data_IF_593168360294
#
_entry.id   IF_593168360294
#
_cell.length_a   1.000
_cell.length_b   1.000
_cell.length_c   1.000
_cell.angle_alpha   90.00
_cell.angle_beta   90.00
_cell.angle_gamma   90.00
#
_symmetry.space_group_name_H-M   'P 1'
#
loop_
_entity.id
_entity.type
_entity.pdbx_description
1 polymer ?
#
# COMPACT_ATOMS: atom_id res chain seq x y z
N UNK A 1 -12.00 15.23 -5.17
CA UNK A 1 -12.75 13.95 -5.67
C UNK A 1 -12.72 12.97 -6.51
N UNK A 2 -11.58 13.45 -7.39
CA UNK A 2 -10.99 12.62 -8.49
C UNK A 2 -10.00 11.64 -7.97
N UNK A 3 -9.31 11.49 -6.87
CA UNK A 3 -8.04 10.86 -6.75
C UNK A 3 -8.65 9.63 -5.80
N UNK A 4 -10.27 10.01 -5.14
CA UNK A 4 -10.84 9.16 -3.88
C UNK A 4 -11.29 7.96 -5.09
N UNK A 5 -12.69 8.25 -6.34
CA UNK A 5 -12.67 7.72 -7.47
C UNK A 5 -12.20 6.76 -7.54
N UNK A 6 -10.77 7.17 -8.25
CA UNK A 6 -9.54 6.03 -8.96
C UNK A 6 -9.11 5.03 -7.58
N UNK A 7 -9.01 5.58 -6.32
CA UNK A 7 -8.50 4.98 -5.54
C UNK A 7 -9.10 3.44 -5.07
N UNK A 8 -10.94 4.06 -5.35
CA UNK A 8 -11.83 3.13 -4.89
C UNK A 8 -12.08 1.93 -5.64
N UNK A 9 -11.92 2.30 -7.10
CA UNK A 9 -11.91 1.74 -8.44
C UNK A 9 -10.46 0.57 -7.84
N UNK A 10 -9.53 1.30 -7.86
CA UNK A 10 -8.60 0.18 -7.75
C UNK A 10 -8.76 -0.50 -6.61
N UNK A 11 -9.30 -0.39 -5.21
CA UNK A 11 -9.80 -1.62 -4.61
C UNK A 11 -10.77 -2.42 -4.62
N UNK A 12 -11.45 -1.75 -5.55
CA UNK A 12 -12.57 -2.59 -6.33
C UNK A 12 -11.91 -3.98 -7.23
N UNK A 13 -10.93 -3.54 -8.20
CA UNK A 13 -10.43 -4.44 -8.91
C UNK A 13 -9.14 -5.29 -7.79
N UNK A 14 -8.50 -4.72 -6.69
CA UNK A 14 -8.01 -5.77 -5.84
C UNK A 14 -8.55 -6.57 -4.98
N UNK A 15 -10.66 -6.23 -4.71
CA UNK A 15 -10.90 -7.18 -4.03
C UNK A 15 -11.28 -8.21 -4.73
N UNK A 16 -11.86 -8.08 -6.52
CA UNK A 16 -12.37 -8.90 -6.90
C UNK A 16 -10.86 -9.91 -7.75
N UNK A 17 -9.37 -9.47 -7.52
CA UNK A 17 -8.51 -10.41 -7.43
C UNK A 17 -8.12 -11.43 -6.34
N UNK A 18 -8.81 -11.44 -5.09
CA UNK A 18 -9.18 -12.06 -3.78
C UNK A 18 -9.53 -13.33 -4.03
N UNK A 19 -10.78 -13.41 -4.45
CA UNK A 19 -10.93 -15.22 -4.81
C UNK A 19 -9.97 -15.74 -5.57
N UNK A 20 -9.62 -14.91 -6.59
CA UNK A 20 -8.36 -15.42 -7.85
C UNK A 20 -6.92 -16.26 -7.00
N UNK A 21 -6.86 -14.99 -6.48
CA UNK A 21 -5.54 -16.02 -5.54
C UNK A 21 -5.82 -17.16 -4.55
N UNK A 22 -7.10 -16.92 -3.84
CA UNK A 22 -7.73 -17.91 -2.80
C UNK A 22 -7.81 -18.94 -3.47
N UNK A 23 -8.69 -19.02 -4.96
CA UNK A 23 -8.63 -20.16 -5.76
C UNK A 23 -7.17 -21.19 -6.08
N UNK A 24 -5.74 -20.03 -6.52
CA UNK A 24 -4.60 -20.48 -6.36
C UNK A 24 -3.63 -21.12 -5.13
N UNK A 25 -4.09 -20.69 -4.00
CA UNK A 25 -4.28 -21.28 -2.66
C UNK A 25 -4.68 -22.12 -2.41
N UNK A 26 -5.98 -22.62 -2.91
CA UNK A 26 -6.43 -24.04 -2.57
C UNK A 26 -5.85 -25.04 -3.67
N UNK A 27 -5.68 -24.55 -4.71
CA UNK A 27 -4.83 -25.48 -5.86
C UNK A 27 -3.83 -25.84 -5.03
N UNK A 28 -2.69 -25.16 -4.33
CA UNK A 28 -1.59 -25.58 -3.71
C UNK A 28 -1.73 -25.74 -2.27
N UNK A 29 -2.79 -26.55 -2.11
CA UNK A 29 -3.21 -27.53 -1.07
C UNK A 29 -2.90 -26.39 0.50
N UNK A 30 -3.38 -25.10 0.36
CA UNK A 30 -3.34 -24.10 1.33
C UNK A 30 -4.38 -24.28 2.27
N UNK A 31 -4.80 -24.25 3.02
CA UNK A 31 -6.25 -23.98 3.98
C UNK A 31 -6.47 -22.73 4.17
N UNK A 32 -7.76 -22.65 3.87
CA UNK A 32 -7.88 -21.13 4.37
C UNK A 32 -7.81 -21.22 5.98
N UNK A 33 -7.11 -20.00 6.39
CA UNK A 33 -7.05 -19.94 7.93
C UNK A 33 -8.65 -18.84 8.31
N UNK A 34 -8.87 -19.11 9.62
CA UNK A 34 -9.44 -18.58 10.41
C UNK A 34 -9.07 -16.88 10.58
N UNK A 35 -7.85 -16.71 10.13
CA UNK A 35 -7.42 -15.20 9.96
C UNK A 35 -7.80 -14.49 8.90
N UNK A 36 -7.95 -14.79 7.77
CA UNK A 36 -8.46 -14.59 6.57
C UNK A 36 -10.19 -13.58 7.02
N UNK A 37 -11.05 -13.87 7.51
CA UNK A 37 -11.71 -13.40 7.99
C UNK A 37 -12.25 -11.96 8.37
N UNK A 38 -10.89 -11.69 9.56
CA UNK A 38 -10.43 -10.30 10.17
C UNK A 38 -9.36 -9.83 9.72
N UNK A 39 -8.37 -10.34 9.04
CA UNK A 39 -7.16 -9.77 8.98
C UNK A 39 -7.13 -9.26 7.02
N UNK A 40 -8.16 -9.97 6.20
CA UNK A 40 -8.31 -9.43 4.87
C UNK A 40 -9.41 -7.99 5.03
N UNK A 41 -10.03 -7.77 5.49
CA UNK A 41 -10.81 -6.45 5.85
C UNK A 41 -9.86 -5.29 6.57
N UNK A 42 -8.82 -5.68 7.99
CA UNK A 42 -8.05 -4.86 8.32
C UNK A 42 -6.84 -4.60 6.96
N UNK A 43 -6.01 -5.36 6.57
CA UNK A 43 -4.81 -4.77 5.61
C UNK A 43 -5.76 -4.17 4.27
N UNK A 44 -6.72 -4.08 3.84
CA UNK A 44 -7.76 -3.65 2.61
C UNK A 44 -8.24 -2.49 3.28
N UNK A 45 -7.67 -2.08 4.77
CA UNK A 45 -8.13 -0.72 5.05
C UNK A 45 -7.03 0.14 5.63
N UNK A 46 -5.84 -0.88 5.83
CA UNK A 46 -4.59 0.06 6.13
C UNK A 46 -4.12 0.36 4.28
N UNK A 47 -4.16 -0.38 3.94
CA UNK A 47 -3.91 -0.47 2.24
C UNK A 47 -4.62 0.88 1.73
N UNK A 48 -6.04 0.89 1.79
CA UNK A 48 -6.67 2.00 1.39
C UNK A 48 -6.13 3.45 1.91
N UNK A 49 -5.79 3.68 3.33
CA UNK A 49 -5.52 4.61 3.67
C UNK A 49 -4.23 5.17 3.04
N UNK A 50 -3.26 4.45 3.05
CA UNK A 50 -1.87 4.50 2.59
C UNK A 50 -1.91 4.82 0.67
N UNK A 51 -2.57 4.04 0.29
CA UNK A 51 -3.00 4.76 -1.10
C UNK A 51 -3.86 6.05 -1.34
N UNK A 52 -4.40 5.93 -0.48
CA UNK A 52 -5.34 6.98 -0.67
C UNK A 52 -4.74 8.55 -0.23
N UNK A 53 -3.99 8.03 1.19
CA UNK A 53 -3.01 9.40 1.60
C UNK A 53 -1.85 10.02 0.28
N UNK A 54 -1.33 8.77 -0.24
CA UNK A 54 -0.24 8.82 -1.28
C UNK A 54 -0.68 9.73 -2.35
N UNK A 55 -2.07 9.38 -3.17
CA UNK A 55 -2.58 9.60 -4.46
C UNK A 55 -2.84 11.08 -3.86
N UNK A 56 -3.66 11.81 -2.87
CA UNK A 56 -3.92 12.65 -2.52
C UNK A 56 -2.29 14.02 -2.49
N UNK A 57 -1.41 13.29 -1.92
CA UNK A 57 -0.40 14.28 -2.12
C UNK A 57 0.35 14.57 -3.25
N UNK A 58 0.26 13.38 -4.45
CA UNK A 58 0.54 13.14 -5.25
C UNK A 58 0.25 14.21 -6.50
N UNK A 59 -1.50 13.90 -6.16
CA UNK A 59 -2.45 14.43 -7.47
C UNK A 59 -2.59 16.42 -7.11
N UNK A 60 -2.34 16.65 -5.80
CA UNK A 60 -2.11 17.97 -5.36
C UNK A 60 -1.09 18.65 -5.98
N UNK A 61 0.34 17.84 -5.40
CA UNK A 61 1.46 18.39 -6.42
C UNK A 61 1.34 18.26 -8.20
N UNK A 62 1.36 17.47 -8.67
CA UNK A 62 1.00 17.21 -9.63
C UNK A 62 0.19 18.07 -10.99
N UNK A 63 -0.36 18.73 -9.98
CA UNK A 63 -1.21 20.19 -10.43
C UNK A 63 -0.42 21.53 -10.83
N UNK A 64 0.64 21.38 -10.11
CA UNK A 64 1.31 22.66 -10.03
C UNK A 64 3.32 21.80 -10.69
N UNK A 65 3.52 20.76 -10.74
CA UNK A 65 4.46 20.10 -11.44
C UNK A 65 4.09 19.18 -12.29
N UNK A 66 4.00 19.32 -13.75
CA UNK A 66 3.41 18.05 -14.84
C UNK A 66 4.33 16.78 -14.94
N UNK A 67 5.62 17.43 -14.57
CA UNK A 67 6.54 16.16 -14.36
C UNK A 67 6.86 15.04 -13.74
N UNK A 68 5.84 15.27 -12.57
CA UNK A 68 5.94 14.82 -11.40
C UNK A 68 5.48 13.21 -11.50
N UNK A 69 4.26 13.62 -12.70
CA UNK A 69 4.00 12.11 -13.03
C UNK A 69 4.77 10.46 -13.55
N UNK A 70 5.45 11.45 -14.30
CA UNK A 70 6.64 10.16 -14.75
C UNK A 70 7.52 9.49 -13.88
N UNK A 71 8.30 11.02 -12.98
CA UNK A 71 8.81 10.53 -11.93
C UNK A 71 8.33 9.60 -10.57
N UNK A 72 7.34 10.26 -10.36
CA UNK A 72 6.28 8.95 -9.82
C UNK A 72 6.35 7.84 -10.61
N UNK A 73 5.76 7.53 -11.38
CA UNK A 73 6.40 5.92 -11.88
C UNK A 73 7.54 5.55 -12.29
N UNK A 74 8.60 5.90 -12.12
CA UNK A 74 10.15 5.75 -12.00
C UNK A 74 10.17 5.26 -10.55
N UNK A 75 9.73 6.36 -9.75
CA UNK A 75 9.78 5.74 -8.11
C UNK A 75 9.14 4.58 -7.49
N UNK A 76 8.06 4.23 -7.88
CA UNK A 76 6.86 3.21 -8.01
C UNK A 76 7.27 2.20 -8.14
N UNK A 77 8.19 2.29 -9.15
CA UNK A 77 9.01 0.76 -10.07
C UNK A 77 10.42 0.58 -9.23
N UNK A 78 10.96 1.83 -8.58
CA UNK A 78 12.02 1.44 -7.83
C UNK A 78 11.76 0.70 -6.99
N UNK A 79 10.54 1.56 -6.06
CA UNK A 79 10.20 0.84 -4.53
C UNK A 79 9.55 -0.70 -4.69
N UNK A 80 9.04 -0.96 -5.79
CA UNK A 80 8.33 -2.50 -6.01
C UNK A 80 9.58 -2.98 -6.12
N UNK A 81 11.06 -2.60 -6.95
CA UNK A 81 12.11 -4.03 -6.55
C UNK A 81 12.91 -3.63 -4.76
N UNK A 82 12.76 -2.83 -4.57
CA UNK A 82 13.24 -2.72 -3.01
C UNK A 82 12.16 -3.66 -1.84
N UNK A 83 10.96 -3.53 -2.43
CA UNK A 83 10.06 -4.60 -1.72
C UNK A 83 10.13 -5.77 -1.96
N UNK A 84 10.18 -6.87 -0.60
CA UNK A 84 10.40 -7.97 -0.79
C UNK A 84 8.75 -8.60 -1.42
N UNK A 85 8.50 -8.35 -2.76
CA UNK A 85 7.56 -8.75 -3.42
C UNK A 85 7.45 -9.82 -4.22
N UNK A 86 8.54 -10.00 -5.09
CA UNK A 86 8.31 -11.23 -5.68
C UNK A 86 9.68 -12.17 -5.32
N UNK A 87 10.65 -11.54 -4.09
CA UNK A 87 11.51 -12.41 -3.42
C UNK A 87 10.96 -12.76 -1.45
N UNK A 88 11.23 -13.23 -1.16
CA UNK A 88 11.19 -13.76 0.67
C UNK A 88 12.21 -12.71 1.25
N UNK A 89 11.58 -12.46 2.19
CA UNK A 89 12.90 -11.29 2.85
C UNK A 89 14.14 -11.84 3.84
N UNK A 90 13.65 -12.95 3.52
CA UNK A 90 14.95 -14.15 3.76
C UNK A 90 16.13 -14.23 2.88
N UNK A 91 15.56 -13.71 1.99
CA UNK A 91 16.97 -13.72 0.75
C UNK A 91 17.69 -12.21 0.99
N UNK A 92 17.10 -11.32 1.66
CA UNK A 92 17.92 -9.63 1.57
C UNK A 92 19.23 -9.71 2.45
N UNK A 93 20.52 -9.87 2.21
CA UNK A 93 21.60 -9.68 3.27
C UNK A 93 21.21 -8.69 4.58
N UNK A 94 22.14 -8.96 5.71
CA UNK A 94 21.40 -8.31 7.09
C UNK A 94 22.13 -6.55 7.04
N UNK A 95 22.79 -6.40 5.76
CA UNK A 95 23.42 -5.14 5.91
C UNK A 95 22.07 -4.34 5.36
N UNK A 96 21.58 -4.92 4.45
CA UNK A 96 20.05 -4.06 3.70
C UNK A 96 18.45 -4.18 4.85
N UNK A 97 18.73 -4.95 6.01
CA UNK A 97 17.78 -5.24 6.42
C UNK A 97 16.87 -3.86 7.02
N UNK A 98 18.00 -3.05 7.55
CA UNK A 98 17.31 -1.98 8.02
C UNK A 98 17.10 -0.92 7.10
N UNK A 99 17.07 -1.17 5.43
CA UNK A 99 16.57 -0.47 4.45
C UNK A 99 15.02 -0.79 3.90
N UNK A 100 15.04 -2.18 4.34
CA UNK A 100 13.61 -3.21 4.16
C UNK A 100 12.48 -2.83 5.49
N UNK A 101 13.66 -2.40 6.58
CA UNK A 101 12.16 -2.30 7.66
C UNK A 101 12.05 -0.80 7.65
N UNK A 102 12.76 -0.41 7.16
CA UNK A 102 12.15 1.50 6.48
C UNK A 102 11.19 1.82 5.88
N UNK A 103 11.01 0.73 4.87
CA UNK A 103 10.10 0.93 3.64
C UNK A 103 8.63 0.36 4.08
N UNK A 104 7.73 1.52 4.43
CA UNK A 104 6.45 1.03 4.42
C UNK A 104 5.47 0.39 4.54
N UNK A 105 5.71 0.36 2.47
CA UNK A 105 5.50 -0.77 1.33
C UNK A 105 5.65 -2.29 1.94
N UNK A 106 6.54 -2.17 2.24
CA UNK A 106 7.67 -3.81 2.78
C UNK A 106 6.72 -4.35 3.93
N UNK A 107 6.75 -3.44 5.27
CA UNK A 107 5.71 -4.23 6.39
C UNK A 107 4.21 -4.68 5.60
N UNK A 108 3.39 -3.93 4.83
CA UNK A 108 2.35 -3.94 4.50
C UNK A 108 2.23 -5.57 3.57
N UNK A 109 3.47 -5.77 2.50
CA UNK A 109 3.57 -6.56 1.57
C UNK A 109 3.44 -8.01 2.28
N UNK A 110 4.67 -7.66 3.37
CA UNK A 110 4.59 -8.88 4.37
C UNK A 110 3.63 -9.51 5.47
N UNK A 111 2.79 -8.40 5.64
CA UNK A 111 1.46 -8.93 6.54
C UNK A 111 0.51 -9.67 5.24
N UNK A 112 0.43 -9.16 4.10
CA UNK A 112 -0.33 -9.88 3.38
C UNK A 112 -0.26 -11.52 3.35
N UNK A 113 1.34 -10.98 2.53
CA UNK A 113 2.05 -12.53 2.35
C UNK A 113 1.92 -13.53 3.36
N UNK A 114 1.81 -13.23 4.69
CA UNK A 114 2.12 -13.73 6.07
C UNK A 114 0.32 -14.64 6.19
N UNK A 115 -0.21 -13.60 6.21
CA UNK A 115 -1.80 -13.83 5.94
C UNK A 115 -1.93 -15.17 4.98
N UNK A 116 -2.13 -14.67 3.48
CA UNK A 116 -2.22 -15.51 2.68
C UNK A 116 -1.81 -17.36 3.01
N UNK A 117 -0.02 -17.00 3.08
CA UNK A 117 0.80 -18.15 2.95
C UNK A 117 0.62 -18.98 4.10
N UNK A 118 0.47 -18.42 5.92
CA UNK A 118 0.86 -19.14 6.89
C UNK A 118 -0.42 -19.13 7.76
N UNK A 119 -1.71 -17.96 6.93
CA UNK A 119 -2.68 -17.43 7.94
C UNK A 119 -2.58 -17.06 9.48
N UNK A 120 -0.60 -16.09 9.74
CA UNK A 120 -0.67 -15.49 10.70
C UNK A 120 -0.22 -13.62 10.46
N UNK A 121 -1.08 -12.67 11.52
CA UNK A 121 -0.56 -11.57 11.07
C UNK A 121 0.55 -10.93 12.72
N UNK A 122 1.90 -10.80 12.06
CA UNK A 122 2.81 -9.99 12.84
C UNK A 122 2.02 -8.90 13.48
N UNK A 123 2.03 -9.01 14.57
CA UNK A 123 1.38 -7.26 15.53
C UNK A 123 2.41 -6.33 15.31
N UNK A 124 3.53 -6.51 15.09
CA UNK A 124 4.88 -5.65 14.83
C UNK A 124 4.76 -4.75 13.44
N UNK A 125 4.75 -5.87 12.56
CA UNK A 125 4.50 -5.13 11.23
C UNK A 125 3.15 -5.25 10.80
N UNK A 126 1.93 -5.18 11.54
CA UNK A 126 0.95 -4.46 11.56
C UNK A 126 0.80 -3.36 12.08
N UNK A 127 1.37 -3.18 13.31
CA UNK A 127 0.94 -1.96 14.33
C UNK A 127 2.33 -0.71 13.11
N UNK A 128 3.53 -1.49 12.83
CA UNK A 128 4.15 -0.47 11.97
C UNK A 128 3.47 0.06 10.38
N UNK A 129 3.21 -0.69 9.86
CA UNK A 129 2.20 -0.55 8.58
C UNK A 129 1.07 0.78 8.82
N UNK A 130 -0.03 0.24 9.69
CA UNK A 130 -0.73 1.34 10.60
C UNK A 130 -0.13 2.58 10.46
N UNK A 131 0.54 2.96 11.93
CA UNK A 131 1.43 4.14 11.65
C UNK A 131 2.02 4.54 10.56
N UNK A 132 2.81 4.13 9.72
CA UNK A 132 2.96 4.47 8.50
C UNK A 132 1.27 4.74 7.45
N UNK A 133 0.08 4.10 7.55
CA UNK A 133 -0.86 3.94 6.69
C UNK A 133 -1.28 5.53 6.88
N UNK A 134 -1.60 6.03 8.21
CA UNK A 134 -2.09 7.13 9.38
C UNK A 134 -1.20 8.52 8.67
N UNK A 135 0.11 8.31 8.88
CA UNK A 135 1.45 9.32 8.93
C UNK A 135 1.00 9.71 7.15
N UNK A 136 0.72 8.89 5.87
CA UNK A 136 0.64 9.18 4.75
C UNK A 136 -0.76 9.47 4.39
N UNK A 137 -1.38 9.38 5.02
CA UNK A 137 -2.98 9.88 4.94
C UNK A 137 -3.17 11.46 5.99
N UNK A 138 -2.26 11.73 6.92
CA UNK A 138 -2.55 12.94 7.29
C UNK A 138 -1.49 13.91 6.72
N UNK A 139 -0.22 13.14 6.30
CA UNK A 139 0.30 14.27 5.62
C UNK A 139 -0.36 14.08 4.00
N UNK A 140 -0.80 13.25 3.15
CA UNK A 140 -1.86 13.74 2.05
C UNK A 140 -2.54 15.07 2.52
N UNK A 141 -3.72 14.72 3.80
CA UNK A 141 -4.62 15.58 3.72
C UNK A 141 -4.08 16.89 4.27
N UNK A 142 -3.25 17.31 5.02
CA UNK A 142 -2.39 18.63 5.17
C UNK A 142 -2.08 19.08 4.15
N UNK A 143 -1.63 18.35 2.64
CA UNK A 143 -1.08 18.72 1.96
C UNK A 143 -1.71 19.38 0.83
N UNK A 144 -3.19 18.79 0.62
CA UNK A 144 -4.40 18.72 0.14
C UNK A 144 -4.85 20.28 0.57
N UNK A 145 -5.31 20.89 1.86
CA UNK A 145 -5.66 21.46 2.45
C UNK A 145 -4.77 22.92 2.12
N UNK A 146 -3.52 22.76 2.19
CA UNK A 146 -2.94 23.69 1.59
C UNK A 146 -2.57 24.40 0.41
N UNK A 147 -3.03 23.66 0.14
CA UNK A 147 -2.98 23.40 -1.61
C UNK A 147 -4.51 23.67 -2.55
N UNK A 148 -5.35 23.34 -1.90
CA UNK A 148 -6.54 23.65 -1.72
C UNK A 148 -7.07 25.27 -2.32
N UNK A 149 -6.74 25.80 -1.40
CA UNK A 149 -6.96 27.07 -1.51
C UNK A 149 -6.27 27.97 -2.96
N UNK A 150 -5.11 27.37 -3.70
CA UNK A 150 -4.34 28.03 -4.55
C UNK A 150 -5.60 27.08 -5.93
N UNK A 151 -6.05 25.89 -5.68
CA UNK A 151 -7.02 25.22 -7.17
C UNK A 151 -8.78 26.71 -7.31
N UNK A 152 -8.70 27.43 -6.59
CA UNK A 152 -9.44 28.51 -6.93
C UNK A 152 -9.28 29.34 -7.87
N UNK A 153 -7.81 29.43 -8.07
CA UNK A 153 -6.87 30.56 -8.94
C UNK A 153 -6.85 30.33 -10.13
N UNK A 154 -6.51 28.44 -10.23
CA UNK A 154 -5.95 28.18 -11.24
C UNK A 154 -6.98 27.32 -12.21
N UNK A 155 -8.69 27.50 -11.95
CA UNK A 155 -9.49 27.37 -12.32
C UNK A 155 -10.36 28.16 -13.16
#
# INVERSE_FOLDING_TARGET
IIPLAMVLQDMIHFILSIPVIVLFLFMYHKSPSVSWLYGIPLLLCIQFLMTYGISLAISSINLFFRDLKNLTVIFITLLFYCTPIIYPESMVPEKYEHLLSLNPIAHLMISWRSLFLYGTLDTASLMVSTAYSVFAFVIGYVIYRKLSWKFAEVL
#
